data_IF_772298579712
#
_entry.id   IF_772298579712
#
_cell.length_a   1.000
_cell.length_b   1.000
_cell.length_c   1.000
_cell.angle_alpha   90.00
_cell.angle_beta   90.00
_cell.angle_gamma   90.00
#
_symmetry.space_group_name_H-M   'P 1'
#
loop_
_entity.id
_entity.type
_entity.pdbx_description
1 polymer ?
#
# COMPACT_ATOMS: atom_id res chain seq x y z
N UNK A 1 -1.66 5.71 -16.43
CA UNK A 1 -2.76 6.54 -16.11
C UNK A 1 -3.56 6.15 -16.67
N UNK A 2 -4.52 5.77 -15.31
CA UNK A 2 -5.87 5.20 -15.59
C UNK A 2 -6.71 6.13 -16.37
N UNK A 3 -7.91 5.44 -16.99
CA UNK A 3 -9.06 6.32 -17.44
C UNK A 3 -10.20 6.82 -16.53
N UNK A 4 -10.75 7.12 -17.31
CA UNK A 4 -12.35 8.09 -16.63
C UNK A 4 -12.99 6.75 -15.74
N UNK A 5 -12.96 5.73 -15.46
CA UNK A 5 -14.28 5.14 -15.27
C UNK A 5 -13.97 4.13 -14.48
N UNK A 6 -13.75 4.81 -12.57
CA UNK A 6 -13.67 4.23 -11.64
C UNK A 6 -15.16 3.99 -11.12
N UNK A 7 -15.45 2.52 -10.81
CA UNK A 7 -16.29 2.68 -9.56
C UNK A 7 -16.45 2.80 -8.41
N UNK A 8 -16.83 3.11 -7.25
CA UNK A 8 -16.51 2.49 -5.70
C UNK A 8 -17.94 2.19 -5.43
N UNK A 9 -17.62 0.66 -4.69
CA UNK A 9 -18.15 0.52 -3.98
C UNK A 9 -18.63 1.11 -2.43
N UNK A 10 -19.80 1.43 -1.63
CA UNK A 10 -20.16 1.68 -0.44
C UNK A 10 -20.48 0.26 0.80
N UNK A 11 -20.39 0.34 1.86
CA UNK A 11 -20.50 -0.77 2.73
C UNK A 11 -22.05 0.22 3.38
N UNK A 12 -22.47 -0.37 3.57
CA UNK A 12 -24.24 -0.06 4.53
C UNK A 12 -23.41 0.35 6.39
N UNK A 13 -24.47 1.24 7.04
CA UNK A 13 -23.71 1.64 7.73
C UNK A 13 -23.36 1.18 9.15
N UNK A 14 -22.04 0.87 9.67
CA UNK A 14 -22.15 0.42 11.00
C UNK A 14 -22.22 1.34 11.95
N UNK A 15 -23.01 1.35 13.17
CA UNK A 15 -23.43 2.22 14.59
C UNK A 15 -22.11 1.48 15.90
N UNK A 16 -20.94 2.34 15.58
CA UNK A 16 -19.96 1.80 16.62
C UNK A 16 -20.06 2.61 18.58
N UNK A 17 -21.34 2.21 19.25
CA UNK A 17 -21.61 2.62 20.43
C UNK A 17 -19.95 2.79 21.49
N UNK A 18 -19.53 3.92 21.53
CA UNK A 18 -18.25 3.59 22.15
C UNK A 18 -18.89 3.83 23.81
N UNK A 19 -18.76 2.63 24.66
CA UNK A 19 -19.24 3.10 26.34
C UNK A 19 -18.24 3.26 26.30
N UNK A 20 -17.82 4.49 27.43
CA UNK A 20 -16.69 5.27 28.15
C UNK A 20 -17.24 5.03 29.33
N UNK A 21 -16.50 4.31 30.37
CA UNK A 21 -16.82 4.34 31.61
C UNK A 21 -15.42 5.55 31.88
N UNK A 22 -16.08 6.82 32.90
CA UNK A 22 -15.57 7.38 33.44
C UNK A 22 -15.37 7.03 35.27
N UNK A 23 -14.00 7.45 36.02
CA UNK A 23 -14.07 7.29 37.16
C UNK A 23 -13.42 8.62 37.32
N UNK A 24 -13.28 10.02 38.34
CA UNK A 24 -12.69 10.31 39.46
C UNK A 24 -11.64 11.29 38.79
N UNK A 25 -11.27 12.73 39.78
CA UNK A 25 -12.23 13.85 40.13
C UNK A 25 -11.16 14.77 40.47
N UNK A 26 -11.90 15.79 40.92
CA UNK A 26 -11.12 16.93 42.19
C UNK A 26 -11.69 18.32 41.55
N UNK A 27 -13.18 18.77 42.17
CA UNK A 27 -12.33 20.68 43.05
C UNK A 27 -13.48 21.43 42.43
N UNK A 28 -14.51 22.02 43.18
CA UNK A 28 -14.77 22.81 43.86
C UNK A 28 -15.30 24.29 42.69
N UNK A 29 -16.71 24.63 43.80
CA UNK A 29 -16.71 26.02 43.67
C UNK A 29 -18.22 26.51 42.89
N UNK A 30 -19.89 26.75 43.01
CA UNK A 30 -20.74 27.49 43.19
C UNK A 30 -20.83 28.43 41.85
N UNK A 31 -22.00 28.24 41.40
CA UNK A 31 -22.96 29.30 41.28
C UNK A 31 -24.14 28.68 39.86
N UNK A 32 -25.02 29.17 40.39
CA UNK A 32 -27.23 28.89 39.74
C UNK A 32 -27.25 29.63 39.07
N UNK A 33 -28.23 28.95 38.04
CA UNK A 33 -29.19 28.61 37.59
C UNK A 33 -29.88 28.24 36.08
N UNK A 34 -31.18 28.02 36.39
CA UNK A 34 -31.68 27.12 34.92
C UNK A 34 -32.08 28.16 33.66
N UNK A 35 -33.50 27.67 32.98
CA UNK A 35 -33.09 26.53 32.27
C UNK A 35 -33.05 26.24 30.32
N UNK A 36 -33.56 25.33 29.61
CA UNK A 36 -33.77 24.80 28.52
C UNK A 36 -33.09 25.62 27.28
N UNK A 37 -32.57 25.02 26.39
CA UNK A 37 -32.45 24.76 25.03
C UNK A 37 -32.60 23.55 24.71
N UNK A 38 -33.08 22.51 24.06
CA UNK A 38 -32.74 20.86 23.56
C UNK A 38 -31.79 21.54 22.44
N UNK A 39 -30.76 21.34 22.59
CA UNK A 39 -29.75 21.32 21.37
C UNK A 39 -29.78 19.96 20.75
N UNK A 40 -29.83 19.72 19.53
CA UNK A 40 -30.05 18.95 18.58
C UNK A 40 -28.50 18.15 18.91
N UNK A 41 -27.83 16.72 19.36
CA UNK A 41 -26.83 16.89 19.18
C UNK A 41 -26.57 16.72 17.61
N UNK A 42 -24.85 17.12 17.52
CA UNK A 42 -24.84 16.96 16.32
C UNK A 42 -25.04 15.72 15.46
N UNK A 43 -25.53 15.70 14.46
CA UNK A 43 -25.84 13.86 13.52
C UNK A 43 -24.09 13.74 13.08
N UNK A 44 -23.96 13.04 13.89
CA UNK A 44 -22.15 12.18 13.37
C UNK A 44 -22.17 12.32 12.30
N UNK A 45 -20.61 12.60 12.01
CA UNK A 45 -20.06 12.39 10.52
C UNK A 45 -20.13 10.72 10.34
N UNK A 46 -21.61 10.33 9.72
CA UNK A 46 -21.51 8.76 8.86
C UNK A 46 -20.39 9.25 7.35
N UNK A 47 -19.09 8.79 8.00
CA UNK A 47 -18.08 8.47 7.12
C UNK A 47 -18.25 7.30 6.58
N UNK A 48 -18.75 6.95 5.66
CA UNK A 48 -19.38 5.64 4.12
C UNK A 48 -18.07 5.53 4.65
N UNK A 49 -17.75 3.70 4.66
CA UNK A 49 -16.49 3.29 4.74
C UNK A 49 -16.43 2.46 3.16
N UNK A 50 -15.57 3.37 2.14
CA UNK A 50 -15.20 2.64 1.13
C UNK A 50 -14.78 1.33 1.31
N UNK A 51 -15.72 -0.09 0.62
CA UNK A 51 -15.57 -1.38 0.66
C UNK A 51 -14.52 -2.01 -0.18
N UNK A 52 -14.84 -1.44 -1.44
CA UNK A 52 -14.36 -1.96 -2.77
C UNK A 52 -14.07 -0.77 -3.88
N UNK A 53 -13.04 -0.52 -4.40
CA UNK A 53 -12.81 0.00 -6.01
C UNK A 53 -12.62 -1.11 -6.79
N UNK A 54 -13.10 -0.60 -7.86
CA UNK A 54 -13.08 -1.29 -8.85
C UNK A 54 -12.58 -0.24 -9.87
N UNK A 55 -11.89 -0.66 -11.13
CA UNK A 55 -11.82 -0.50 -12.25
C UNK A 55 -11.73 -1.56 -13.40
N UNK A 56 -13.21 -0.82 -14.27
CA UNK A 56 -13.43 -1.53 -15.16
C UNK A 56 -12.98 -0.85 -16.63
N UNK A 57 -12.87 -1.80 -18.03
CA UNK A 57 -12.34 -1.50 -19.17
C UNK A 57 -14.06 -0.91 -19.34
N UNK A 58 -14.25 0.36 -20.54
CA UNK A 58 -15.46 0.80 -21.07
C UNK A 58 -15.97 -0.86 -22.03
N UNK A 59 -17.40 -0.90 -21.98
CA UNK A 59 -18.22 -2.17 -22.15
C UNK A 59 -18.12 -2.07 -23.64
N UNK A 60 -16.92 -3.09 -24.56
CA UNK A 60 -17.15 -3.10 -26.23
C UNK A 60 -18.65 -3.12 -26.22
N UNK A 61 -19.01 -3.16 -27.46
CA UNK A 61 -20.38 -3.49 -28.02
C UNK A 61 -20.99 -4.91 -28.43
N UNK A 62 -19.68 -5.69 -27.48
CA UNK A 62 -20.45 -7.46 -27.43
C UNK A 62 -20.69 -7.58 -25.80
N UNK A 63 -21.87 -8.49 -25.89
CA UNK A 63 -22.23 -8.76 -24.42
C UNK A 63 -21.50 -9.54 -23.64
N UNK A 64 -20.43 -9.37 -22.95
CA UNK A 64 -19.31 -9.65 -21.94
C UNK A 64 -19.95 -9.71 -20.60
N UNK A 65 -19.81 -10.81 -19.89
CA UNK A 65 -20.01 -10.62 -19.09
C UNK A 65 -19.50 -9.64 -17.79
N UNK A 66 -20.13 -9.38 -17.00
CA UNK A 66 -19.44 -8.00 -16.09
C UNK A 66 -18.31 -8.19 -14.96
N UNK A 67 -17.88 -9.82 -14.74
CA UNK A 67 -16.73 -9.72 -14.43
C UNK A 67 -15.23 -9.40 -15.29
N UNK A 68 -15.95 -9.51 -16.59
CA UNK A 68 -14.67 -10.03 -17.49
C UNK A 68 -14.33 -8.47 -17.95
N UNK A 69 -14.99 -7.68 -17.86
CA UNK A 69 -14.34 -5.96 -17.56
C UNK A 69 -13.76 -5.48 -16.69
N UNK A 70 -13.61 -6.42 -15.60
CA UNK A 70 -12.80 -5.24 -14.75
C UNK A 70 -11.29 -5.59 -14.70
N UNK A 71 -10.70 -4.57 -14.43
CA UNK A 71 -9.34 -4.43 -14.66
C UNK A 71 -8.25 -5.03 -13.35
N UNK A 72 -8.85 -3.71 -12.52
CA UNK A 72 -8.36 -3.98 -11.12
C UNK A 72 -9.42 -3.81 -9.78
N UNK A 73 -8.95 -4.44 -8.94
CA UNK A 73 -10.38 -4.19 -7.97
C UNK A 73 -9.64 -4.20 -6.54
N UNK A 74 -9.61 -3.81 -6.11
CA UNK A 74 -9.01 -3.06 -4.19
C UNK A 74 -9.63 -3.00 -3.29
N UNK A 75 -9.70 -4.03 -2.43
CA UNK A 75 -10.45 -4.29 -1.21
C UNK A 75 -9.36 -4.58 0.06
N UNK A 76 -9.72 -4.63 1.36
CA UNK A 76 -9.49 -4.96 2.54
C UNK A 76 -8.80 -6.73 1.99
N UNK A 77 -7.41 -6.99 2.15
CA UNK A 77 -6.43 -7.69 1.42
C UNK A 77 -7.00 -8.36 0.39
N UNK A 78 -7.17 -7.40 -0.63
CA UNK A 78 -7.57 -7.89 -2.11
C UNK A 78 -7.18 -6.82 -2.94
N UNK A 79 -6.03 -7.31 -4.00
CA UNK A 79 -5.44 -6.54 -4.73
C UNK A 79 -5.42 -7.32 -5.96
N UNK A 80 -6.78 -7.63 -6.30
CA UNK A 80 -7.21 -8.19 -7.87
C UNK A 80 -6.49 -7.63 -9.21
N UNK A 81 -5.51 -8.25 -10.00
CA UNK A 81 -5.30 -7.26 -11.33
C UNK A 81 -5.49 -8.46 -12.42
N UNK A 82 -6.04 -7.76 -13.12
CA UNK A 82 -6.37 -9.08 -14.43
C UNK A 82 -4.92 -9.95 -15.33
N UNK A 83 -4.01 -8.94 -15.35
CA UNK A 83 -2.77 -10.18 -15.89
C UNK A 83 -1.74 -9.87 -15.12
N UNK A 84 -1.47 -10.61 -13.97
CA UNK A 84 -0.34 -10.27 -12.98
C UNK A 84 1.11 -10.27 -14.10
N UNK A 85 1.11 -11.48 -14.93
CA UNK A 85 2.43 -11.39 -15.87
C UNK A 85 2.62 -10.47 -15.89
N UNK A 86 1.37 -9.03 -16.65
CA UNK A 86 2.01 -7.72 -17.69
C UNK A 86 2.53 -6.76 -16.08
N UNK A 87 1.71 -7.01 -15.32
CA UNK A 87 2.39 -6.17 -13.74
C UNK A 87 3.20 -6.64 -13.44
N UNK A 88 4.28 -7.95 -13.27
CA UNK A 88 5.12 -7.83 -12.51
C UNK A 88 5.89 -7.12 -13.92
N UNK A 89 5.86 -7.61 -15.26
CA UNK A 89 6.80 -7.26 -16.45
C UNK A 89 6.87 -5.54 -16.17
N UNK A 90 6.02 -4.73 -16.31
CA UNK A 90 5.89 -3.21 -16.45
C UNK A 90 6.20 -2.77 -15.06
N UNK A 91 6.86 -3.30 -14.03
CA UNK A 91 7.14 -2.92 -12.52
C UNK A 91 7.80 -1.47 -13.07
N UNK A 92 8.72 -1.10 -13.74
CA UNK A 92 9.38 0.31 -13.64
C UNK A 92 8.26 1.68 -14.23
N UNK A 93 7.32 1.08 -14.92
CA UNK A 93 6.26 2.17 -14.90
C UNK A 93 5.55 2.65 -13.89
N UNK A 94 5.49 2.06 -12.42
CA UNK A 94 4.74 2.35 -11.38
C UNK A 94 5.95 2.11 -10.33
N UNK A 95 6.90 2.39 -10.36
CA UNK A 95 8.14 2.40 -9.27
C UNK A 95 8.01 4.04 -9.03
N UNK A 96 7.90 4.91 -10.07
CA UNK A 96 6.81 5.98 -9.61
C UNK A 96 6.29 6.54 -8.89
N UNK A 97 5.28 5.69 -8.22
CA UNK A 97 4.22 5.70 -7.55
C UNK A 97 4.90 5.00 -6.27
N UNK A 98 6.19 4.79 -6.10
CA UNK A 98 6.88 4.45 -5.16
C UNK A 98 7.43 5.89 -4.19
N UNK A 99 7.15 6.17 -3.04
CA UNK A 99 7.24 7.30 -2.44
C UNK A 99 8.15 7.24 -0.76
N UNK A 100 8.16 5.76 -0.65
CA UNK A 100 8.38 5.57 0.56
C UNK A 100 9.95 6.14 1.35
N UNK A 101 10.96 6.64 0.47
CA UNK A 101 12.15 7.37 0.61
C UNK A 101 11.86 8.75 0.88
N UNK A 102 10.85 9.25 0.24
CA UNK A 102 10.65 10.35 0.83
C UNK A 102 10.50 11.05 2.32
N UNK A 103 9.96 10.04 3.32
CA UNK A 103 10.02 9.91 4.48
C UNK A 103 11.40 9.76 5.59
N UNK A 104 12.30 10.18 4.34
CA UNK A 104 13.72 9.60 4.99
C UNK A 104 14.48 10.76 4.89
N UNK A 105 14.48 12.35 4.66
CA UNK A 105 15.25 12.66 4.09
C UNK A 105 16.65 13.44 4.15
N UNK A 106 17.38 12.73 5.34
CA UNK A 106 18.41 12.63 5.66
C UNK A 106 18.92 11.48 4.93
N UNK A 107 18.49 10.34 4.03
CA UNK A 107 18.93 8.86 3.99
C UNK A 107 18.58 9.12 2.10
N UNK A 108 19.90 8.48 1.78
CA UNK A 108 19.87 8.10 0.03
C UNK A 108 19.93 6.29 0.14
N UNK A 109 19.23 6.21 -1.35
CA UNK A 109 19.46 4.96 -1.90
C UNK A 109 19.83 4.86 -2.99
N UNK A 110 20.38 3.60 -3.57
CA UNK A 110 20.81 3.87 -5.25
C UNK A 110 19.45 3.43 -5.81
N UNK A 111 19.75 3.58 -7.06
CA UNK A 111 18.44 3.24 -7.75
C UNK A 111 18.47 1.77 -7.73
N UNK A 112 16.78 1.83 -7.63
CA UNK A 112 15.73 0.77 -8.15
C UNK A 112 16.13 -0.43 -9.21
N UNK A 113 16.23 -1.64 -9.61
CA UNK A 113 16.90 -1.83 -10.52
C UNK A 113 16.27 -3.91 -10.31
N UNK A 114 15.52 -3.56 -9.32
CA UNK A 114 14.85 -4.79 -9.66
C UNK A 114 13.02 -4.88 -9.19
N UNK A 115 12.19 -5.43 -9.47
CA UNK A 115 11.15 -5.86 -9.22
C UNK A 115 10.76 -5.79 -7.82
N UNK A 116 9.13 -5.59 -7.44
CA UNK A 116 8.30 -5.13 -6.01
C UNK A 116 9.40 -6.69 -5.25
N UNK A 117 9.24 -6.49 -4.01
CA UNK A 117 10.18 -7.58 -3.24
C UNK A 117 8.88 -8.23 -2.45
N UNK A 118 7.68 -7.85 -2.34
CA UNK A 118 6.16 -8.20 -1.88
C UNK A 118 5.12 -8.33 -2.49
N UNK A 119 3.78 -8.70 -2.91
CA UNK A 119 4.20 -10.08 -2.26
C UNK A 119 3.82 -11.30 -3.23
N UNK A 120 5.06 -11.88 -3.05
CA UNK A 120 5.32 -13.27 -3.89
C UNK A 120 4.59 -14.12 -3.48
N UNK A 121 3.91 -15.52 -4.20
CA UNK A 121 3.98 -16.54 -4.22
C UNK A 121 4.42 -17.01 -3.27
N UNK A 122 3.85 -17.89 -1.77
CA UNK A 122 4.28 -19.30 -1.06
C UNK A 122 4.28 -20.31 -1.31
N UNK A 123 3.72 -20.37 -2.58
CA UNK A 123 3.26 -22.06 -3.12
C UNK A 123 4.39 -21.53 -4.23
N UNK A 124 5.06 -23.01 -4.05
CA UNK A 124 6.18 -23.20 -5.08
C UNK A 124 5.82 -23.66 -6.40
N UNK A 125 5.09 -24.35 -7.01
CA UNK A 125 4.39 -24.04 -7.97
C UNK A 125 4.01 -22.91 -8.92
N UNK A 126 4.16 -21.78 -8.15
CA UNK A 126 3.84 -20.62 -8.28
C UNK A 126 4.57 -19.71 -7.94
N UNK A 127 6.19 -19.70 -7.51
CA UNK A 127 7.38 -19.26 -6.94
C UNK A 127 7.74 -17.36 -7.71
N UNK A 128 6.88 -17.98 -8.88
CA UNK A 128 7.47 -16.43 -9.99
C UNK A 128 6.43 -15.44 -10.68
N UNK A 129 4.92 -15.89 -9.24
CA UNK A 129 3.93 -14.70 -9.50
C UNK A 129 3.80 -14.00 -7.79
N UNK A 130 3.05 -12.78 -7.97
CA UNK A 130 2.61 -12.31 -6.97
C UNK A 130 1.10 -12.66 -6.58
N UNK A 131 1.05 -12.57 -5.28
CA UNK A 131 -0.42 -12.69 -4.56
C UNK A 131 -1.36 -11.27 -4.78
N UNK A 132 -2.59 -11.92 -4.54
CA UNK A 132 -3.33 -11.07 -4.63
C UNK A 132 -4.05 -10.42 -3.57
N UNK A 133 -3.10 -10.36 -2.62
CA UNK A 133 -3.52 -9.68 -1.29
C UNK A 133 -3.23 -8.17 -1.12
N UNK A 134 -2.19 -8.01 -1.66
CA UNK A 134 -1.69 -6.63 -1.23
C UNK A 134 -1.12 -6.07 -2.58
N UNK A 135 -1.12 -4.69 -2.92
CA UNK A 135 -0.51 -4.08 -3.95
C UNK A 135 1.05 -4.07 -4.35
N UNK A 136 2.07 -4.70 -5.53
CA UNK A 136 3.62 -4.79 -5.58
C UNK A 136 3.86 -3.43 -4.48
N UNK A 137 4.78 -3.81 -3.57
CA UNK A 137 5.70 -2.69 -3.02
C UNK A 137 7.30 -3.63 -2.99
N UNK A 138 8.04 -2.39 -3.04
CA UNK A 138 9.49 -2.45 -2.57
C UNK A 138 9.68 -2.33 -0.80
N UNK A 139 9.43 -3.45 -0.01
CA UNK A 139 8.67 -2.93 1.21
C UNK A 139 10.21 -3.28 1.55
N UNK A 140 11.47 -3.96 1.15
CA UNK A 140 13.03 -4.44 1.87
C UNK A 140 14.18 -3.49 0.96
N UNK A 141 14.48 -2.34 1.77
CA UNK A 141 15.67 -1.36 1.33
C UNK A 141 16.91 -1.53 2.22
N UNK A 142 17.66 -0.61 1.20
CA UNK A 142 19.01 -0.35 2.43
C UNK A 142 19.12 1.16 2.23
N UNK A 143 19.26 2.13 2.43
CA UNK A 143 19.00 3.38 3.11
C UNK A 143 20.32 3.71 3.69
N UNK A 144 20.97 4.89 3.12
CA UNK A 144 22.46 5.14 3.44
C UNK A 144 22.25 6.64 3.81
N UNK A 145 22.98 6.98 5.12
CA UNK A 145 23.89 7.96 5.17
C UNK A 145 24.44 8.79 4.13
N UNK A 146 24.41 10.18 3.72
CA UNK A 146 25.38 10.85 2.62
C UNK A 146 27.16 9.99 2.98
N UNK A 147 27.52 9.78 3.62
CA UNK A 147 28.67 8.94 3.56
C UNK A 147 28.99 8.07 3.10
N UNK A 148 27.75 7.30 3.81
CA UNK A 148 28.11 5.70 3.21
C UNK A 148 27.54 5.57 1.71
N UNK A 149 26.77 6.10 1.11
CA UNK A 149 26.12 5.75 -0.27
C UNK A 149 27.39 6.61 -1.19
N UNK A 150 28.55 8.11 -0.54
CA UNK A 150 29.83 7.88 -1.27
C UNK A 150 30.09 7.42 -1.22
N UNK A 151 30.70 6.40 -0.24
CA UNK A 151 31.63 5.18 -0.43
C UNK A 151 31.31 3.87 -1.15
N UNK A 152 29.66 4.31 -1.37
CA UNK A 152 29.38 2.34 -2.03
C UNK A 152 29.05 2.91 -3.67
N UNK A 153 29.14 4.60 -3.71
CA UNK A 153 29.41 4.87 -5.05
C UNK A 153 30.81 5.03 -5.91
N UNK A 154 31.53 4.47 -5.17
CA UNK A 154 33.17 4.09 -5.54
C UNK A 154 33.91 3.27 -6.19
N UNK A 155 32.54 2.13 -5.82
CA UNK A 155 32.62 0.85 -6.45
C UNK A 155 31.62 0.69 -7.70
N UNK A 156 32.58 1.01 -8.86
CA UNK A 156 31.93 0.54 -9.87
C UNK A 156 30.76 -0.68 -10.35
N UNK A 157 31.36 -1.36 -9.39
CA UNK A 157 30.90 -3.24 -9.19
C UNK A 157 29.46 -2.90 -7.80
N UNK A 158 29.33 -1.86 -7.53
CA UNK A 158 28.39 -1.97 -6.27
C UNK A 158 27.26 -2.60 -7.13
N UNK A 159 26.52 -3.26 -6.12
CA UNK A 159 24.85 -4.23 -7.08
C UNK A 159 23.95 -4.14 -6.02
N UNK A 160 23.00 -3.25 -6.25
CA UNK A 160 22.19 -3.20 -5.00
C UNK A 160 20.71 -3.93 -6.26
N UNK A 161 20.31 -4.97 -5.56
CA UNK A 161 19.24 -6.50 -6.22
C UNK A 161 18.69 -6.77 -5.01
N UNK A 162 17.32 -7.57 -5.79
CA UNK A 162 16.39 -8.72 -4.90
C UNK A 162 17.41 -9.92 -5.47
N UNK A 163 17.58 -10.91 -4.96
CA UNK A 163 17.95 -12.34 -4.94
C UNK A 163 16.80 -13.18 -4.89
N UNK A 164 16.83 -14.56 -5.52
CA UNK A 164 15.86 -15.60 -5.27
C UNK A 164 14.45 -15.26 -5.87
N UNK A 165 14.33 -14.60 -7.17
CA UNK A 165 13.67 -13.99 -8.07
C UNK A 165 12.46 -15.44 -8.55
N UNK A 166 13.10 -16.66 -8.76
CA UNK A 166 12.73 -17.96 -9.31
C UNK A 166 11.96 -18.63 -7.97
N UNK A 167 12.59 -18.33 -7.30
CA UNK A 167 12.86 -19.81 -5.49
C UNK A 167 11.53 -18.99 -4.65
N UNK A 168 10.78 -19.64 -4.23
CA UNK A 168 10.13 -19.68 -3.14
C UNK A 168 10.90 -19.29 -2.11
N UNK A 169 10.85 -17.86 -1.43
CA UNK A 169 11.65 -17.87 -0.05
C UNK A 169 10.47 -17.33 0.75
N UNK A 170 8.83 -17.20 0.45
CA UNK A 170 8.37 -16.29 1.01
C UNK A 170 7.69 -15.34 0.25
N UNK A 171 6.46 -14.90 0.96
CA UNK A 171 5.69 -13.52 0.57
C UNK A 171 7.15 -12.52 0.16
N UNK A 172 8.14 -12.19 0.29
CA UNK A 172 9.02 -11.38 0.67
C UNK A 172 10.50 -12.03 -0.13
N UNK A 173 10.91 -11.35 -0.83
CA UNK A 173 12.07 -11.64 -1.64
C UNK A 173 13.35 -10.74 -0.96
N UNK A 174 14.44 -11.26 -0.51
CA UNK A 174 15.62 -10.69 0.02
C UNK A 174 15.88 -9.71 -1.08
N UNK A 175 16.52 -8.34 -0.11
CA UNK A 175 17.61 -7.67 -0.94
C UNK A 175 18.54 -7.77 -0.30
N UNK A 176 19.82 -6.93 -1.29
CA UNK A 176 21.32 -7.11 -0.94
C UNK A 176 21.65 -5.77 -1.84
N UNK A 177 22.55 -5.06 -0.78
CA UNK A 177 23.74 -4.35 -1.29
C UNK A 177 25.01 -5.00 -1.07
N UNK A 178 25.92 -4.92 -2.50
CA UNK A 178 27.05 -5.97 -2.36
C UNK A 178 28.19 -4.93 -2.82
N UNK A 179 28.89 -4.37 -2.59
CA UNK A 179 30.04 -3.30 -2.78
C UNK A 179 31.39 -3.79 -2.07
N UNK A 180 32.64 -3.49 -2.88
CA UNK A 180 33.85 -3.53 -2.01
C UNK A 180 34.45 -2.56 -1.29
N UNK A 181 34.57 -2.43 -0.64
CA UNK A 181 35.35 -1.00 0.52
C UNK A 181 36.85 -0.51 -0.18
N UNK A 182 36.74 0.35 -0.98
CA UNK A 182 37.84 0.69 -1.55
C UNK A 182 38.72 2.27 -0.70
N UNK A 183 39.79 1.83 -0.14
CA UNK A 183 40.40 2.84 1.27
C UNK A 183 40.73 3.54 0.26
#
# INVERSE_FOLDING_TARGET
>A
RITDDTDLREDSTESTQSSVYSTDGCGDLLTASSPHTNELKPLGDFRRTVSAIEFRRSPDNSTSDIPTSCVLRIEKKLFDYFNHKRLLNEWQGYLEDDREVHNFPCLRELSINFPPTYPWSENPDESESLMKTRAPAWCDRVLMNAQAIEMVKRDKFAKYDSFGKDVCMGDHKPVMLSFSMIP
#
